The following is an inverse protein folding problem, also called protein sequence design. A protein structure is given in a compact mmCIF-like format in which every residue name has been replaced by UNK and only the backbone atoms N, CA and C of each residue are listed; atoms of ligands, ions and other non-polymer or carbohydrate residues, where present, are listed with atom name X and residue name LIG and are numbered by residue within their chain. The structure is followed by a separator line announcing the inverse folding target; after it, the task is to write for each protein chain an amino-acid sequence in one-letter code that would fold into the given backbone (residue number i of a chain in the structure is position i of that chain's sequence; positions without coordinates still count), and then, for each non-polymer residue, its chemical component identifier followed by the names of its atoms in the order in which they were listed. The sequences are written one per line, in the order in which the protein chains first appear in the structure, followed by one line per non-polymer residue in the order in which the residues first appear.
data_IF_579259106312
#
_entry.id   IF_579259106312
#
_cell.length_a   1.000
_cell.length_b   1.000
_cell.length_c   1.000
_cell.angle_alpha   90.00
_cell.angle_beta   90.00
_cell.angle_gamma   90.00
#
_symmetry.space_group_name_H-M   'P 1'
#
loop_
_entity.id
_entity.type
_entity.pdbx_description
1 polymer ?
#
# COMPACT_ATOMS: atom_id res chain seq x y z
N UNK A 1 -5.97 25.10 -30.87
CA UNK A 1 -6.76 25.54 -29.80
C UNK A 1 -7.54 25.24 -29.64
N UNK A 2 -8.19 25.58 -27.94
CA UNK A 2 -8.46 24.32 -27.12
C UNK A 2 -7.77 23.55 -26.36
N UNK A 3 -6.85 24.38 -25.70
CA UNK A 3 -6.80 24.73 -23.97
C UNK A 3 -6.74 23.73 -22.96
N UNK A 4 -5.84 24.16 -22.40
CA UNK A 4 -5.10 23.54 -21.26
C UNK A 4 -6.08 23.73 -20.16
N UNK A 5 -6.69 22.84 -19.10
CA UNK A 5 -7.00 23.72 -17.80
C UNK A 5 -6.20 22.87 -16.99
N UNK A 6 -5.39 23.23 -16.25
CA UNK A 6 -4.66 23.48 -15.25
C UNK A 6 -6.10 23.71 -13.70
N UNK A 7 -6.62 23.57 -13.19
CA UNK A 7 -6.91 23.61 -12.03
C UNK A 7 -6.22 23.64 -10.81
N UNK A 8 -5.98 24.95 -10.06
CA UNK A 8 -5.09 24.40 -9.26
C UNK A 8 -6.31 23.96 -8.00
N UNK A 9 -6.02 23.46 -7.10
CA UNK A 9 -6.46 22.78 -5.91
C UNK A 9 -6.39 24.27 -5.58
N UNK A 10 -7.62 24.48 -4.99
CA UNK A 10 -8.33 25.72 -3.82
C UNK A 10 -7.76 24.70 -2.38
N UNK A 11 -6.97 24.92 -1.83
CA UNK A 11 -7.32 24.15 -0.72
C UNK A 11 -7.89 24.02 0.18
N UNK A 12 -9.44 23.74 0.35
CA UNK A 12 -10.70 24.37 0.85
C UNK A 12 -10.17 23.52 2.21
N UNK A 13 -11.21 24.64 3.57
CA UNK A 13 -11.25 24.95 5.01
C UNK A 13 -12.36 23.31 5.18
N UNK A 14 -11.81 22.36 5.80
CA UNK A 14 -12.20 21.71 6.77
C UNK A 14 -13.18 20.48 6.05
N UNK A 15 -12.83 18.88 6.32
CA UNK A 15 -14.22 18.08 6.16
C UNK A 15 -14.09 17.60 4.55
N UNK A 16 -13.02 17.55 3.56
CA UNK A 16 -12.98 16.99 2.68
C UNK A 16 -12.31 15.78 2.88
N UNK A 17 -12.72 14.33 2.91
CA UNK A 17 -12.59 13.56 2.67
C UNK A 17 -11.43 13.22 1.41
N UNK A 18 -10.52 13.22 1.13
CA UNK A 18 -9.36 12.52 0.10
C UNK A 18 -9.79 11.33 -0.55
N UNK A 19 -10.50 11.17 -1.01
CA UNK A 19 -10.94 9.61 -1.73
C UNK A 19 -10.23 9.09 -2.94
N UNK A 20 -9.45 8.30 -2.72
CA UNK A 20 -8.63 7.89 -3.65
C UNK A 20 -9.15 6.51 -4.25
N UNK A 21 -8.63 5.67 -4.97
CA UNK A 21 -8.98 4.52 -5.92
C UNK A 21 -8.12 3.54 -5.60
N UNK A 22 -7.38 2.37 -5.04
CA UNK A 22 -6.94 1.40 -4.80
C UNK A 22 -6.95 0.16 -5.72
N UNK A 23 -5.94 0.15 -6.77
CA UNK A 23 -6.49 -1.04 -7.66
C UNK A 23 -5.72 -2.33 -6.76
N UNK A 24 -6.08 -3.18 -7.12
CA UNK A 24 -5.56 -4.23 -6.72
C UNK A 24 -5.62 -5.50 -7.62
N UNK A 25 -4.61 -7.10 -7.40
CA UNK A 25 -4.87 -7.93 -7.74
C UNK A 25 -4.80 -8.92 -7.08
N UNK A 26 -5.70 -10.18 -7.15
CA UNK A 26 -5.47 -11.42 -6.33
C UNK A 26 -4.89 -12.22 -7.14
N UNK A 27 -3.74 -13.35 -6.67
CA UNK A 27 -3.20 -14.18 -6.80
C UNK A 27 -3.61 -15.32 -6.40
N UNK A 28 -4.28 -16.52 -7.44
CA UNK A 28 -4.53 -17.42 -6.72
C UNK A 28 -3.39 -18.70 -6.40
N UNK A 29 -3.69 -18.37 -4.97
CA UNK A 29 -2.83 -19.87 -3.82
C UNK A 29 -3.18 -20.88 -4.10
N UNK A 30 -4.52 -21.38 -4.45
CA UNK A 30 -4.98 -22.65 -4.58
C UNK A 30 -5.25 -23.64 -6.05
N UNK A 31 -5.15 -24.01 -6.30
CA UNK A 31 -5.44 -24.63 -7.36
C UNK A 31 -6.06 -25.58 -7.47
N UNK A 32 -7.75 -25.59 -7.83
CA UNK A 32 -8.15 -27.05 -7.69
C UNK A 32 -8.12 -28.18 -7.81
N UNK A 33 -8.67 -29.54 -7.15
CA UNK A 33 -8.00 -30.82 -7.39
C UNK A 33 -8.11 -30.75 -9.09
N UNK A 34 -8.35 -30.67 -10.10
CA UNK A 34 -8.79 -30.87 -11.29
C UNK A 34 -7.50 -29.99 -12.19
N UNK A 35 -6.73 -29.57 -11.11
CA UNK A 35 -5.87 -28.44 -11.94
C UNK A 35 -6.26 -26.60 -12.62
N UNK A 36 -7.56 -26.67 -12.04
CA UNK A 36 -8.50 -24.97 -12.34
C UNK A 36 -7.86 -24.37 -11.25
N UNK A 37 -7.95 -23.28 -11.68
CA UNK A 37 -7.76 -22.08 -11.18
C UNK A 37 -9.00 -21.00 -11.08
N UNK A 38 -10.40 -21.23 -10.32
CA UNK A 38 -11.31 -20.69 -10.22
C UNK A 38 -10.99 -19.50 -9.86
N UNK A 39 -11.17 -18.43 -10.37
CA UNK A 39 -11.15 -16.83 -10.17
C UNK A 39 -11.54 -15.86 -9.70
N UNK A 40 -13.08 -16.43 -9.52
CA UNK A 40 -14.17 -15.60 -8.93
C UNK A 40 -15.50 -17.06 -8.71
N UNK A 41 -15.59 -17.15 -7.33
CA UNK A 41 -16.58 -18.23 -6.78
C UNK A 41 -17.86 -17.83 -8.13
N UNK A 42 -18.87 -19.23 -7.94
CA UNK A 42 -20.49 -18.49 -8.75
C UNK A 42 -20.91 -17.10 -8.20
N UNK A 43 -20.89 -17.08 -7.10
CA UNK A 43 -21.76 -15.37 -6.58
C UNK A 43 -20.71 -14.62 -7.02
N UNK A 44 -19.71 -14.16 -7.34
CA UNK A 44 -18.65 -13.18 -7.84
C UNK A 44 -17.87 -12.69 -6.92
N UNK A 45 -17.73 -13.65 -5.71
CA UNK A 45 -16.62 -13.33 -4.06
C UNK A 45 -15.50 -13.62 -4.13
N UNK A 46 -14.49 -13.14 -3.64
CA UNK A 46 -12.86 -13.77 -3.86
C UNK A 46 -12.68 -14.15 -2.43
N UNK A 47 -11.81 -14.91 -1.84
CA UNK A 47 -11.46 -15.42 -0.69
C UNK A 47 -10.86 -15.19 0.55
N UNK A 48 -9.94 -14.40 -0.03
CA UNK A 48 -8.62 -13.72 0.78
C UNK A 48 -7.48 -14.74 1.68
N UNK A 49 -8.44 -15.90 2.15
CA UNK A 49 -7.41 -17.03 2.89
C UNK A 49 -6.75 -18.31 1.67
N UNK A 50 -7.43 -17.43 0.21
CA UNK A 50 -7.15 -18.36 -0.88
C UNK A 50 -6.66 -17.70 -1.59
N UNK A 51 -6.02 -16.41 -2.10
CA UNK A 51 -5.61 -15.57 -2.52
C UNK A 51 -4.52 -14.46 -1.90
N UNK A 52 -3.36 -14.32 -2.87
CA UNK A 52 -2.47 -13.18 -2.39
C UNK A 52 -2.95 -11.47 -3.13
N UNK A 53 -3.54 -10.65 -2.36
CA UNK A 53 -3.40 -9.51 -2.80
C UNK A 53 -2.50 -8.58 -2.62
N UNK A 54 -2.54 -7.84 -3.79
CA UNK A 54 -1.20 -7.04 -4.00
C UNK A 54 -1.71 -6.07 -4.81
N UNK A 55 -1.27 -4.78 -3.82
CA UNK A 55 -1.45 -2.77 -5.03
C UNK A 55 -1.11 -3.11 -6.00
N UNK A 56 -1.18 -2.97 -7.01
CA UNK A 56 -0.45 -2.18 -8.13
C UNK A 56 -0.89 -0.55 -8.09
N UNK A 57 -1.41 -0.34 -7.85
CA UNK A 57 -1.39 1.40 -7.98
C UNK A 57 -2.47 2.07 -7.07
N UNK A 58 -2.25 3.35 -6.27
CA UNK A 58 -3.61 4.21 -5.82
C UNK A 58 -3.51 5.80 -6.52
N UNK A 59 -5.20 6.07 -7.15
CA UNK A 59 -5.22 6.94 -8.08
C UNK A 59 -6.28 7.85 -7.49
N UNK A 60 -6.19 9.05 -7.76
CA UNK A 60 -6.99 10.48 -7.23
C UNK A 60 -8.29 10.26 -8.25
N UNK A 61 -8.49 9.17 -9.22
CA UNK A 61 -9.62 9.22 -10.10
C UNK A 61 -9.40 7.74 -10.81
N UNK A 62 -11.16 7.59 -10.52
CA UNK A 62 -11.26 6.38 -10.57
C UNK A 62 -10.94 5.72 -12.20
N UNK A 63 -11.11 6.52 -13.18
CA UNK A 63 -11.44 6.37 -14.18
C UNK A 63 -9.45 6.09 -14.75
N UNK A 64 -8.71 6.77 -14.32
CA UNK A 64 -7.26 6.24 -14.25
C UNK A 64 -7.37 5.02 -13.47
N UNK A 65 -7.44 4.49 -12.76
CA UNK A 65 -7.35 3.07 -11.91
C UNK A 65 -7.79 1.96 -13.38
N UNK A 66 -8.95 2.36 -13.60
CA UNK A 66 -9.76 1.75 -15.19
C UNK A 66 -8.66 1.64 -15.82
N UNK A 67 -8.04 2.43 -16.78
CA UNK A 67 -7.05 3.05 -17.91
C UNK A 67 -5.76 2.11 -16.92
N UNK A 68 -5.52 1.92 -16.46
CA UNK A 68 -4.07 1.16 -15.35
C UNK A 68 -4.70 -0.41 -15.35
N UNK A 69 -5.72 -0.39 -14.91
CA UNK A 69 -6.29 -2.47 -15.40
C UNK A 69 -5.96 -2.82 -16.59
N UNK A 70 -7.23 -1.96 -17.19
CA UNK A 70 -6.35 -2.16 -18.58
C UNK A 70 -5.52 -2.74 -19.30
N UNK A 71 -4.49 -1.62 -19.12
CA UNK A 71 -2.79 -1.87 -19.00
C UNK A 71 -2.58 -3.40 -18.58
N UNK A 72 -3.18 -3.31 -17.83
CA UNK A 72 -1.77 -4.54 -16.38
C UNK A 72 -2.65 -5.39 -16.76
N UNK A 73 -4.22 -6.03 -17.87
CA UNK A 73 -4.54 -7.50 -18.08
C UNK A 73 -4.00 -7.89 -19.04
N UNK A 74 -2.58 -7.12 -19.87
CA UNK A 74 -2.26 -7.68 -20.73
C UNK A 74 -0.63 -8.16 -20.43
N UNK A 75 -0.26 -7.37 -19.52
CA UNK A 75 1.02 -8.18 -18.44
C UNK A 75 1.03 -9.55 -18.66
N UNK A 76 2.47 -10.18 -18.54
CA UNK A 76 2.70 -11.45 -18.24
C UNK A 76 2.21 -11.74 -17.00
N UNK A 77 1.43 -13.26 -16.44
CA UNK A 77 1.14 -13.67 -15.30
C UNK A 77 -0.36 -13.29 -15.17
N UNK A 78 -0.27 -11.79 -15.35
CA UNK A 78 -2.04 -11.03 -14.95
C UNK A 78 -2.77 -11.42 -16.62
N UNK A 79 -2.54 -11.81 -17.28
CA UNK A 79 -3.53 -11.62 -18.92
C UNK A 79 -3.80 -13.56 -18.52
N UNK A 80 -3.18 -13.78 -17.55
CA UNK A 80 -3.40 -15.71 -17.08
C UNK A 80 -5.01 -15.72 -16.22
N UNK A 81 -5.06 -14.69 -15.90
CA UNK A 81 -5.54 -14.12 -14.76
C UNK A 81 -6.45 -12.87 -14.64
N UNK A 82 -7.36 -12.59 -16.22
CA UNK A 82 -7.86 -11.23 -16.42
C UNK A 82 -8.89 -10.91 -15.32
N UNK A 83 -10.00 -11.45 -14.89
CA UNK A 83 -10.77 -11.02 -13.63
C UNK A 83 -10.32 -10.92 -12.25
N UNK A 84 -9.23 -11.08 -12.03
CA UNK A 84 -8.70 -11.06 -10.64
C UNK A 84 -8.57 -9.74 -9.95
N UNK A 85 -8.92 -8.61 -10.84
CA UNK A 85 -8.93 -6.93 -10.56
C UNK A 85 -9.95 -6.86 -10.19
N UNK A 86 -9.59 -5.85 -8.72
CA UNK A 86 -10.61 -4.74 -8.08
C UNK A 86 -10.40 -3.42 -7.89
N UNK A 87 -11.41 -2.51 -8.12
CA UNK A 87 -10.79 -1.33 -7.58
C UNK A 87 -11.68 -0.82 -6.55
N UNK A 88 -11.13 -0.57 -5.44
CA UNK A 88 -11.93 0.11 -3.98
C UNK A 88 -11.59 1.60 -3.91
N UNK A 89 -12.71 2.03 -2.96
CA UNK A 89 -11.98 3.31 -2.89
C UNK A 89 -11.29 3.41 -1.30
N UNK A 90 -10.54 4.21 -0.83
CA UNK A 90 -9.99 4.33 -0.16
C UNK A 90 -10.13 5.95 0.41
N UNK A 91 -10.43 6.14 1.83
CA UNK A 91 -10.01 7.30 2.61
C UNK A 91 -8.83 8.00 3.14
N UNK A 92 -8.12 8.72 2.32
CA UNK A 92 -6.39 8.95 2.71
C UNK A 92 -6.73 9.87 4.01
N UNK A 93 -5.62 9.50 5.60
CA UNK A 93 -5.52 9.90 6.55
C UNK A 93 -6.66 8.84 7.79
N UNK A 94 -6.84 8.07 7.39
CA UNK A 94 -8.22 6.49 7.77
C UNK A 94 -7.39 5.58 8.09
N UNK A 95 -6.95 5.62 9.53
CA UNK A 95 -6.60 4.47 10.02
C UNK A 95 -7.40 3.49 10.35
N UNK A 96 -6.21 2.29 9.09
CA UNK A 96 -7.84 1.19 8.93
C UNK A 96 -7.08 -0.11 9.57
N UNK A 97 -5.73 0.18 10.87
CA UNK A 97 -5.58 -0.82 11.50
C UNK A 97 -5.06 -0.48 13.03
N UNK A 98 -6.03 -0.51 13.77
CA UNK A 98 -5.70 0.47 14.61
C UNK A 98 -5.55 -0.66 16.08
N UNK A 99 -5.59 -2.36 16.21
CA UNK A 99 -5.85 -2.32 16.83
C UNK A 99 -3.96 -3.32 17.36
N UNK A 100 -3.17 -2.80 16.29
CA UNK A 100 -2.13 -3.98 16.52
C UNK A 100 -2.51 -5.30 16.14
N UNK A 101 -0.82 -5.75 15.97
CA UNK A 101 -0.86 -6.76 16.10
C UNK A 101 -0.30 -7.83 16.91
N UNK A 102 -0.61 -9.70 16.62
CA UNK A 102 -0.18 -10.80 17.48
C UNK A 102 0.79 -11.12 16.88
N UNK A 103 1.53 -11.60 17.92
CA UNK A 103 2.40 -12.98 17.00
C UNK A 103 2.39 -14.13 17.65
N UNK A 104 1.66 -15.16 17.10
CA UNK A 104 1.84 -16.28 17.51
C UNK A 104 3.13 -17.03 17.30
N UNK A 105 3.46 -17.89 18.25
CA UNK A 105 5.13 -18.39 18.26
C UNK A 105 4.64 -20.39 18.67
N UNK A 106 5.33 -20.76 17.81
CA UNK A 106 5.38 -22.21 18.09
C UNK A 106 5.93 -22.43 19.25
N UNK A 107 5.06 -23.64 20.04
CA UNK A 107 5.35 -23.54 21.51
C UNK A 107 6.25 -23.72 22.41
N UNK A 108 6.73 -22.92 23.25
CA UNK A 108 8.32 -23.00 23.83
C UNK A 108 9.40 -21.81 23.61
N UNK A 109 8.27 -20.64 22.60
CA UNK A 109 9.01 -19.61 22.64
C UNK A 109 8.09 -18.13 23.03
N UNK A 110 7.92 -17.71 24.27
CA UNK A 110 7.36 -16.51 25.39
C UNK A 110 7.97 -15.08 24.13
N UNK A 111 6.65 -14.66 24.35
CA UNK A 111 7.22 -13.14 23.72
C UNK A 111 7.58 -12.58 25.63
N UNK A 112 8.77 -12.54 25.82
CA UNK A 112 9.22 -11.87 26.78
C UNK A 112 9.09 -10.50 25.86
N UNK A 113 8.04 -9.68 26.79
CA UNK A 113 7.76 -8.48 27.03
C UNK A 113 9.27 -7.43 26.54
N UNK A 114 8.88 -6.91 25.88
CA UNK A 114 10.46 -5.66 24.79
C UNK A 114 10.96 -5.45 26.40
N UNK A 115 11.91 -5.71 26.71
CA UNK A 115 13.13 -4.64 27.34
C UNK A 115 12.81 -3.24 27.83
N UNK A 116 12.08 -2.46 28.78
CA UNK A 116 12.04 -1.37 28.52
C UNK A 116 13.24 -0.64 27.48
N UNK A 117 13.22 0.05 26.62
CA UNK A 117 14.52 0.68 25.90
C UNK A 117 15.22 1.46 27.32
N UNK A 118 16.27 1.38 27.18
CA UNK A 118 17.45 1.71 28.48
C UNK A 118 17.14 3.41 28.70
N UNK A 119 15.98 3.83 29.46
CA UNK A 119 16.33 5.60 29.69
C UNK A 119 17.47 5.51 30.82
N UNK A 120 18.63 5.35 30.04
CA UNK A 120 19.64 5.64 30.28
C UNK A 120 20.71 6.28 29.41
N UNK A 121 20.28 7.77 30.08
CA UNK A 121 21.49 8.74 29.13
C UNK A 121 22.95 8.19 28.62
N UNK A 122 23.13 7.96 27.14
CA UNK A 122 23.87 8.03 26.65
C UNK A 122 24.22 9.39 25.98
N UNK A 123 25.14 10.41 26.72
CA UNK A 123 25.10 11.61 26.30
C UNK A 123 26.04 10.87 24.74
N UNK A 124 25.19 11.06 23.48
CA UNK A 124 26.66 10.90 22.27
C UNK A 124 27.40 11.86 22.28
N UNK A 125 28.60 11.18 22.28
CA UNK A 125 29.96 12.52 22.41
C UNK A 125 29.31 13.67 20.94
N UNK A 126 29.51 15.11 21.13
CA UNK A 126 28.86 15.44 19.98
C UNK A 126 29.80 15.01 18.69
N UNK A 127 28.80 14.43 17.45
CA UNK A 127 29.96 14.16 16.70
C UNK A 127 30.00 15.30 16.17
N UNK A 128 31.68 14.85 15.73
CA UNK A 128 32.66 15.84 14.76
C UNK A 128 31.66 16.78 13.72
N UNK A 129 31.86 17.60 13.61
CA UNK A 129 30.80 18.20 12.57
C UNK A 129 31.07 17.84 11.09
N UNK A 130 29.72 17.59 10.40
CA UNK A 130 30.20 17.06 9.12
C UNK A 130 31.01 18.53 8.15
N UNK A 131 31.97 18.04 7.35
CA UNK A 131 32.58 19.08 6.77
C UNK A 131 32.41 19.97 5.61
N UNK A 132 31.00 20.11 5.64
CA UNK A 132 29.88 20.74 4.74
C UNK A 132 30.01 22.09 5.44
N UNK A 133 29.89 21.90 6.53
CA UNK A 133 29.82 23.73 6.70
C UNK A 133 30.69 24.00 6.85
N UNK A 134 31.61 24.48 6.60
CA UNK A 134 32.59 25.52 5.91
C UNK A 134 32.05 26.35 5.23
N UNK A 135 31.39 27.42 5.51
CA UNK A 135 31.21 28.71 4.99
C UNK A 135 32.50 29.18 4.86
N UNK A 136 33.25 29.60 3.35
CA UNK A 136 34.20 29.92 2.92
C UNK A 136 34.30 31.32 3.42
N UNK A 137 35.35 32.12 4.19
CA UNK A 137 35.60 33.26 4.38
C UNK A 137 36.18 34.05 2.91
N UNK A 138 35.29 34.38 2.17
CA UNK A 138 36.06 35.26 0.96
C UNK A 138 36.46 36.48 1.76
N UNK A 139 37.46 36.30 1.82
CA UNK A 139 38.12 38.02 1.77
C UNK A 139 38.18 38.86 0.65
#
# INVERSE_FOLDING_TARGET
MKEAHTMAADRGTGDEVDEVFVLWHARHLVVDEDGRTTHRDPDGEMHVDEEEWRILGIFTDEAAAEARRGLSRELPGFRDEPDCFDISPLVLDEDMWTDGYFTEYPEGHQQTDPSPCPTGGQTFPPTDRHPADRHEDVK
#
